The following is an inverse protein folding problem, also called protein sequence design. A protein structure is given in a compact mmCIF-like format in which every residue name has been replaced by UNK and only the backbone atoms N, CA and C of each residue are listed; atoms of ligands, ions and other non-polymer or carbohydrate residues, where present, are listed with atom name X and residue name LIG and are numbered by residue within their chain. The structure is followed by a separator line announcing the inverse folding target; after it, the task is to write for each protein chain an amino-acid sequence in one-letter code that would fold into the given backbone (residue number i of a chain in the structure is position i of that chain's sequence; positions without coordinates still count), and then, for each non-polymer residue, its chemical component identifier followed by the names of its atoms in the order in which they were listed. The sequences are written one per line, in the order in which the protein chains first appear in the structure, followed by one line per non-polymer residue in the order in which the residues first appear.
data_IF_043096216067
#
_entry.id   IF_043096216067
#
_cell.length_a   1.000
_cell.length_b   1.000
_cell.length_c   1.000
_cell.angle_alpha   90.00
_cell.angle_beta   90.00
_cell.angle_gamma   90.00
#
_symmetry.space_group_name_H-M   'P 1'
#
loop_
_entity.id
_entity.type
_entity.pdbx_description
1 polymer ?
#
# COMPACT_ATOMS: atom_id res chain seq x y z
N UNK A 1 14.07 -2.23 -0.68
CA UNK A 1 12.38 -3.20 -0.98
C UNK A 1 12.41 -3.20 -2.57
N UNK A 2 11.44 -3.86 -2.84
CA UNK A 2 11.31 -4.13 -4.80
C UNK A 2 11.20 -3.11 -5.35
N UNK A 3 10.95 -1.86 -4.98
CA UNK A 3 10.90 -0.41 -6.05
C UNK A 3 12.45 -0.14 -5.75
N UNK A 4 13.18 0.42 -4.42
CA UNK A 4 14.52 0.24 -5.04
C UNK A 4 14.89 -0.64 -5.90
N UNK A 5 15.15 -1.66 -5.77
CA UNK A 5 15.83 -2.87 -6.48
C UNK A 5 15.52 -2.86 -8.20
N UNK A 6 14.11 -2.29 -8.46
CA UNK A 6 13.95 -1.70 -9.96
C UNK A 6 14.63 -0.28 -10.17
N UNK A 7 14.38 0.67 -9.24
CA UNK A 7 15.00 1.51 -9.22
C UNK A 7 17.05 1.57 -9.99
N UNK A 8 17.54 0.44 -8.99
CA UNK A 8 19.24 0.53 -9.15
C UNK A 8 19.35 0.14 -10.85
N UNK A 9 18.13 -0.96 -11.47
CA UNK A 9 18.33 -1.14 -13.11
C UNK A 9 17.94 -0.08 -13.67
N UNK A 10 19.04 0.30 -14.93
CA UNK A 10 19.15 1.53 -15.48
C UNK A 10 17.85 1.08 -16.39
N UNK A 11 18.26 -0.18 -17.32
CA UNK A 11 16.61 -0.46 -18.35
C UNK A 11 15.77 -0.90 -17.48
N UNK A 12 15.31 -1.08 -16.63
CA UNK A 12 14.05 -0.55 -15.62
C UNK A 12 13.22 0.50 -16.14
N UNK A 13 14.51 1.26 -15.34
CA UNK A 13 14.41 2.97 -14.98
C UNK A 13 13.57 3.66 -16.41
N UNK A 14 13.88 3.27 -17.76
CA UNK A 14 13.94 3.71 -18.82
C UNK A 14 12.86 3.43 -19.31
N UNK A 15 12.80 2.25 -19.13
CA UNK A 15 11.33 1.23 -19.58
C UNK A 15 9.77 1.84 -19.37
N UNK A 16 9.37 2.79 -20.91
CA UNK A 16 8.44 3.66 -20.20
C UNK A 16 7.21 2.73 -20.78
N UNK A 17 6.88 1.52 -20.83
CA UNK A 17 6.22 0.54 -20.81
C UNK A 17 5.48 -0.31 -19.41
N UNK A 18 6.46 0.46 -18.59
CA UNK A 18 5.67 -0.17 -16.72
C UNK A 18 4.50 1.30 -16.78
N UNK A 19 3.42 0.15 -16.67
CA UNK A 19 2.13 0.99 -16.05
C UNK A 19 1.71 0.93 -14.38
N UNK A 20 2.63 -0.37 -14.02
CA UNK A 20 2.26 -0.55 -12.65
C UNK A 20 2.42 -1.41 -12.18
N UNK A 21 2.24 -2.66 -10.69
CA UNK A 21 2.95 -3.62 -10.49
C UNK A 21 1.61 -4.33 -9.69
N UNK A 22 1.46 -5.38 -9.65
CA UNK A 22 1.08 -6.36 -8.31
C UNK A 22 1.59 -7.13 -7.95
N UNK A 23 1.19 -7.78 -6.52
CA UNK A 23 1.73 -8.29 -5.76
C UNK A 23 1.07 -9.85 -5.47
N UNK A 24 1.59 -10.83 -5.41
CA UNK A 24 1.08 -12.26 -5.08
C UNK A 24 2.16 -13.00 -4.36
N UNK A 25 1.42 -13.84 -3.01
CA UNK A 25 2.18 -14.66 -2.56
C UNK A 25 2.62 -15.68 -2.70
N UNK A 26 3.61 -16.24 -3.11
CA UNK A 26 3.69 -17.59 -3.54
C UNK A 26 4.70 -18.24 -2.38
N UNK A 27 4.38 -19.17 -1.64
CA UNK A 27 4.37 -19.52 -1.24
C UNK A 27 5.67 -18.46 0.66
N UNK A 28 6.66 -18.74 0.88
CA UNK A 28 7.34 -17.73 1.70
C UNK A 28 7.54 -16.56 0.85
N UNK A 29 7.82 -16.62 -0.37
CA UNK A 29 7.68 -14.93 -1.16
C UNK A 29 6.81 -14.24 -1.11
N UNK A 30 7.17 -13.12 -1.96
CA UNK A 30 6.29 -12.16 -1.98
C UNK A 30 6.33 -11.53 -3.62
N UNK A 31 6.30 -11.87 -4.47
CA UNK A 31 6.51 -11.86 -6.23
C UNK A 31 6.09 -10.00 -6.67
N UNK A 32 6.43 -9.43 -6.85
CA UNK A 32 6.41 -8.36 -7.84
C UNK A 32 6.13 -8.43 -8.78
N UNK A 33 4.91 -8.50 -9.92
CA UNK A 33 5.03 -8.34 -11.39
C UNK A 33 4.94 -7.22 -11.77
N UNK A 34 5.95 -6.98 -12.55
CA UNK A 34 5.62 -4.82 -12.86
C UNK A 34 4.92 -5.37 -14.84
N UNK A 35 4.02 -4.41 -14.91
CA UNK A 35 2.84 -4.44 -15.97
C UNK A 35 3.33 -3.50 -17.08
N UNK A 36 2.39 -3.67 -18.28
CA UNK A 36 3.08 -3.24 -19.34
C UNK A 36 1.77 -2.43 -19.46
N UNK A 37 0.55 -1.78 -21.02
CA UNK A 37 -0.51 -1.53 -21.12
C UNK A 37 -1.38 -2.32 -21.59
N UNK A 38 -1.00 -3.74 -22.31
CA UNK A 38 -1.76 -4.94 -22.60
C UNK A 38 -1.46 -5.97 -21.45
N UNK A 39 -1.99 -5.60 -20.42
CA UNK A 39 -1.48 -5.77 -18.91
C UNK A 39 -0.87 -7.38 -19.12
N UNK A 40 0.30 -7.21 -19.69
CA UNK A 40 1.31 -8.46 -19.53
C UNK A 40 2.63 -7.83 -18.39
N UNK A 41 2.91 -9.30 -18.02
CA UNK A 41 4.17 -9.01 -17.11
C UNK A 41 5.53 -8.85 -17.85
N UNK A 42 6.49 -8.05 -17.62
CA UNK A 42 7.46 -7.13 -17.79
C UNK A 42 9.02 -7.67 -17.25
N UNK A 43 8.51 -7.40 -15.93
CA UNK A 43 9.38 -7.63 -14.74
C UNK A 43 8.82 -8.83 -13.47
N UNK A 44 10.02 -9.40 -12.86
CA UNK A 44 9.24 -9.86 -11.36
C UNK A 44 10.39 -9.58 -10.79
N UNK A 45 10.42 -9.53 -9.74
CA UNK A 45 10.98 -9.33 -8.12
C UNK A 45 10.43 -9.84 -7.19
N UNK A 46 11.52 -11.17 -6.93
CA UNK A 46 10.82 -11.86 -5.52
C UNK A 46 11.28 -11.23 -4.07
N UNK A 47 10.16 -11.07 -3.33
CA UNK A 47 11.13 -10.45 -1.86
C UNK A 47 10.65 -11.74 -0.72
N UNK A 48 11.53 -11.80 -0.15
CA UNK A 48 11.71 -12.77 0.79
C UNK A 48 12.33 -12.22 2.54
N UNK A 49 11.53 -12.29 3.26
CA UNK A 49 11.44 -11.32 4.49
C UNK A 49 11.58 -10.38 4.38
N UNK A 50 11.20 -9.26 3.59
CA UNK A 50 11.60 -7.85 3.38
C UNK A 50 12.27 -7.67 2.33
N UNK A 51 13.38 -8.72 1.90
CA UNK A 51 14.69 -8.25 1.21
C UNK A 51 14.08 -8.78 -0.02
N UNK A 52 14.44 -7.59 -1.20
CA UNK A 52 14.09 -7.95 -2.23
C UNK A 52 15.30 -9.14 -3.07
N UNK A 53 14.86 -9.77 -4.06
CA UNK A 53 16.09 -10.35 -4.82
C UNK A 53 16.60 -9.97 -6.27
N UNK A 54 17.11 -10.15 -7.13
CA UNK A 54 17.58 -9.89 -8.49
C UNK A 54 16.28 -9.37 -9.16
N UNK A 55 15.80 -8.26 -10.07
CA UNK A 55 15.27 -8.26 -10.87
C UNK A 55 15.04 -8.92 -12.13
N UNK A 56 14.18 -9.84 -12.33
CA UNK A 56 14.38 -10.22 -13.43
C UNK A 56 13.14 -9.84 -14.67
N UNK A 57 14.35 -9.29 -15.74
CA UNK A 57 13.57 -8.54 -16.94
C UNK A 57 13.14 -10.15 -17.81
N UNK A 58 11.99 -9.98 -18.38
CA UNK A 58 11.40 -11.34 -19.31
C UNK A 58 11.91 -10.85 -20.77
N UNK A 59 11.82 -11.59 -21.20
CA UNK A 59 12.59 -11.53 -22.69
C UNK A 59 11.35 -11.41 -23.65
N UNK A 60 10.07 -11.78 -23.43
CA UNK A 60 8.91 -10.43 -24.29
C UNK A 60 8.33 -10.48 -22.83
N UNK A 61 7.35 -9.76 -23.24
CA UNK A 61 6.12 -9.29 -22.39
C UNK A 61 5.06 -11.20 -22.08
N UNK A 62 4.94 -11.44 -21.15
CA UNK A 62 4.37 -13.15 -20.70
C UNK A 62 2.50 -12.54 -20.30
N UNK A 63 1.99 -13.49 -20.84
CA UNK A 63 0.58 -13.15 -20.05
C UNK A 63 0.44 -13.31 -18.80
N UNK A 64 -0.46 -13.00 -18.15
CA UNK A 64 -0.83 -12.91 -16.50
C UNK A 64 -1.11 -14.07 -16.37
N UNK A 65 -1.16 -14.57 -14.69
CA UNK A 65 -1.97 -15.55 -14.00
C UNK A 65 -3.30 -15.75 -14.06
N UNK A 66 -4.29 -16.26 -13.70
CA UNK A 66 -5.83 -15.85 -13.25
C UNK A 66 -5.63 -14.63 -11.97
N UNK A 67 -4.32 -14.77 -10.68
CA UNK A 67 -4.21 -13.87 -10.02
C UNK A 67 -3.63 -12.51 -10.30
N UNK A 68 -2.62 -12.73 -10.89
CA UNK A 68 -1.97 -11.69 -11.67
C UNK A 68 -3.09 -10.46 -12.28
N UNK A 69 -3.85 -11.38 -13.41
CA UNK A 69 -5.00 -10.35 -14.13
C UNK A 69 -6.31 -10.16 -13.24
N UNK A 70 -6.54 -10.63 -12.16
CA UNK A 70 -7.51 -10.26 -11.36
C UNK A 70 -7.10 -9.20 -10.28
N UNK A 71 -5.62 -9.05 -10.01
CA UNK A 71 -5.37 -8.18 -9.17
C UNK A 71 -5.15 -7.14 -9.79
N UNK A 72 -4.97 -6.88 -10.82
CA UNK A 72 -4.61 -5.87 -12.41
C UNK A 72 -5.83 -5.47 -12.25
N UNK A 73 -6.79 -5.77 -12.98
CA UNK A 73 -8.40 -5.99 -13.11
C UNK A 73 -8.82 -4.70 -11.49
N UNK A 74 -8.43 -5.29 -10.41
CA UNK A 74 -9.03 -5.03 -9.34
C UNK A 74 -8.46 -3.29 -8.93
N UNK A 75 -6.91 -3.32 -9.30
CA UNK A 75 -5.91 -2.24 -9.33
C UNK A 75 -6.41 -1.54 -10.01
N UNK A 76 -6.39 -1.36 -11.19
CA UNK A 76 -7.75 -0.58 -12.11
C UNK A 76 -8.62 0.18 -11.76
N UNK A 77 -10.14 -0.53 -11.93
CA UNK A 77 -10.78 -0.10 -11.30
C UNK A 77 -10.60 1.13 -9.98
N UNK A 78 -9.87 0.30 -8.89
CA UNK A 78 -9.94 1.20 -7.54
C UNK A 78 -8.90 2.70 -7.91
N UNK A 79 -7.92 2.82 -8.84
CA UNK A 79 -7.14 3.83 -9.65
C UNK A 79 -8.44 4.58 -9.88
N UNK A 80 -9.11 4.92 -11.10
CA UNK A 80 -9.96 5.19 -11.44
C UNK A 80 -11.10 5.42 -10.58
N UNK A 81 -11.16 5.04 -9.81
CA UNK A 81 -12.39 5.52 -8.54
C UNK A 81 -12.36 7.08 -8.16
N UNK A 82 -13.76 7.32 -7.77
CA UNK A 82 -13.71 8.84 -7.68
C UNK A 82 -13.67 8.58 -5.98
N UNK A 83 -12.61 9.62 -5.44
CA UNK A 83 -12.38 10.01 -4.04
C UNK A 83 -11.75 11.05 -3.78
N UNK A 84 -11.85 11.32 -2.94
CA UNK A 84 -10.47 12.19 -2.18
C UNK A 84 -8.93 12.34 -2.01
N UNK A 85 -8.55 13.22 -3.35
CA UNK A 85 -6.81 12.48 -3.45
C UNK A 85 -5.97 14.14 -2.29
N UNK A 86 -5.37 13.13 -1.48
CA UNK A 86 -4.21 13.85 -0.70
C UNK A 86 -2.88 13.95 -1.91
N UNK A 87 -2.83 13.42 -2.97
CA UNK A 87 -1.55 12.83 -3.67
C UNK A 87 -2.12 13.22 -4.90
N UNK A 88 -0.75 13.40 -5.79
CA UNK A 88 -1.38 13.07 -7.73
C UNK A 88 -0.78 11.79 -7.82
N UNK A 89 0.00 11.07 -7.12
CA UNK A 89 0.34 9.80 -7.23
C UNK A 89 0.20 9.16 -6.03
N UNK A 90 -0.13 7.46 -6.54
CA UNK A 90 -0.84 6.72 -5.10
C UNK A 90 -0.37 5.67 -5.77
N UNK A 91 0.64 4.67 -4.13
CA UNK A 91 1.15 3.57 -4.80
C UNK A 91 0.26 2.56 -4.62
N UNK A 92 0.03 1.83 -4.86
CA UNK A 92 -1.58 0.45 -4.63
C UNK A 92 -0.50 -0.77 -3.98
N UNK A 93 -1.83 -1.17 -3.34
CA UNK A 93 -1.26 -3.10 -2.57
C UNK A 93 -2.77 -3.69 -2.81
N UNK A 94 -2.34 -4.55 -3.60
CA UNK A 94 -3.95 -5.67 -3.79
C UNK A 94 -3.76 -7.06 -3.47
N UNK A 95 -4.70 -6.92 -2.59
CA UNK A 95 -4.85 -8.55 -1.93
C UNK A 95 -6.16 -9.30 -1.86
N UNK A 96 -5.86 -10.17 -1.76
CA UNK A 96 -7.45 -11.39 -1.87
C UNK A 96 -8.40 -10.95 -1.09
N UNK A 97 -9.95 -10.85 -1.99
CA UNK A 97 -10.60 -11.02 -0.45
C UNK A 97 -11.45 -11.61 0.40
N UNK A 98 -11.19 -11.43 1.60
CA UNK A 98 -11.75 -12.12 2.61
C UNK A 98 -13.27 -12.79 2.58
N UNK A 99 -13.95 -12.42 1.84
CA UNK A 99 -15.44 -12.49 1.72
C UNK A 99 -16.19 -12.72 0.69
N UNK A 100 -17.27 -13.59 0.54
CA UNK A 100 -17.91 -13.40 -0.62
C UNK A 100 -18.29 -12.11 -1.65
N UNK A 101 -18.51 -11.32 -0.38
CA UNK A 101 -19.24 -9.83 -1.09
C UNK A 101 -17.18 -8.79 -1.30
N UNK A 102 -16.42 -9.13 -1.77
CA UNK A 102 -15.30 -8.83 -2.54
C UNK A 102 -14.33 -9.90 -2.54
N UNK A 103 -13.76 -10.02 -3.99
CA UNK A 103 -13.16 -10.45 -4.87
C UNK A 103 -11.40 -9.98 -4.08
N UNK A 104 -11.47 -8.88 -4.53
CA UNK A 104 -10.42 -7.87 -3.93
C UNK A 104 -10.38 -6.83 -3.00
N UNK A 105 -9.28 -6.66 -1.82
CA UNK A 105 -9.25 -5.16 -1.63
C UNK A 105 -7.95 -4.50 -1.82
N UNK A 106 -8.44 -3.61 -2.24
CA UNK A 106 -7.11 -2.68 -2.84
C UNK A 106 -6.98 -1.70 -1.93
N UNK A 107 -5.85 -1.27 -1.96
CA UNK A 107 -5.17 -0.14 -0.68
C UNK A 107 -4.52 0.91 -1.37
N UNK A 108 -5.31 2.15 -1.74
CA UNK A 108 -4.28 3.34 -2.68
C UNK A 108 -3.56 3.94 -1.27
N UNK A 109 -2.37 4.29 -1.23
CA UNK A 109 -1.96 5.32 -0.19
C UNK A 109 -0.91 6.56 -1.07
N UNK A 110 -0.95 7.52 -0.82
CA UNK A 110 -0.60 8.57 -1.20
C UNK A 110 1.19 8.03 -1.35
N UNK A 111 1.88 8.48 -2.55
CA UNK A 111 3.06 8.32 -2.91
C UNK A 111 3.74 9.88 -2.49
N UNK A 112 5.25 9.85 -1.84
CA UNK A 112 6.14 10.98 -1.40
C UNK A 112 7.33 10.78 -1.82
N UNK A 113 8.04 11.08 -2.34
CA UNK A 113 9.53 11.06 -2.38
C UNK A 113 10.33 12.03 -1.41
N UNK A 114 9.62 12.70 -0.64
CA UNK A 114 10.03 13.56 0.56
C UNK A 114 10.15 12.59 1.77
N UNK A 115 11.36 12.69 2.33
CA UNK A 115 12.15 11.59 3.22
C UNK A 115 11.60 11.84 4.63
N UNK A 116 11.15 13.38 4.45
CA UNK A 116 11.19 13.86 6.18
C UNK A 116 9.56 14.27 6.49
N UNK A 117 8.64 13.66 6.05
CA UNK A 117 6.91 13.35 5.73
C UNK A 117 6.37 12.14 5.58
N UNK A 118 5.70 12.07 6.33
CA UNK A 118 4.55 10.36 6.42
C UNK A 118 2.81 11.06 6.00
N UNK A 119 2.64 10.53 4.63
CA UNK A 119 1.69 11.35 4.19
C UNK A 119 0.30 10.24 4.60
N UNK A 120 0.00 10.30 5.94
CA UNK A 120 -0.95 9.74 6.16
C UNK A 120 -2.43 9.32 5.76
N UNK A 121 -2.86 10.81 5.79
CA UNK A 121 -4.14 10.96 5.20
C UNK A 121 -4.47 10.61 3.60
N UNK A 122 -5.48 10.74 3.40
CA UNK A 122 -6.04 10.11 1.91
C UNK A 122 -5.52 8.71 1.86
N UNK A 123 -5.50 7.86 2.65
CA UNK A 123 -5.31 6.41 2.70
C UNK A 123 -6.30 6.06 2.21
N UNK A 124 -7.01 5.22 1.43
CA UNK A 124 -8.11 4.57 1.45
C UNK A 124 -7.84 2.93 0.83
N UNK A 125 -8.68 2.41 1.47
CA UNK A 125 -9.56 0.98 1.29
C UNK A 125 -10.46 0.70 0.06
N UNK A 126 -10.44 0.06 -0.88
CA UNK A 126 -11.24 -0.30 -1.80
C UNK A 126 -11.70 -1.79 -1.55
N UNK A 127 -13.03 -2.46 -1.66
CA UNK A 127 -13.73 -3.70 -1.87
C UNK A 127 -13.77 -3.96 -2.88
N UNK A 128 -13.39 -4.98 -4.20
CA UNK A 128 -13.39 -4.83 -5.80
C UNK A 128 -14.29 -6.26 -6.14
N UNK A 129 -15.25 -6.68 -6.11
CA UNK A 129 -15.95 -7.72 -6.38
C UNK A 129 -16.48 -7.40 -8.11
N UNK A 130 -16.30 -8.60 -9.16
CA UNK A 130 -16.75 -8.58 -10.48
C UNK A 130 -15.80 -7.14 -11.17
N UNK A 131 -14.75 -7.26 -10.80
CA UNK A 131 -13.84 -5.69 -11.53
C UNK A 131 -14.02 -4.77 -11.02
N UNK A 132 -15.23 -4.45 -9.89
CA UNK A 132 -15.88 -3.16 -9.92
C UNK A 132 -15.92 -3.10 -8.50
N UNK A 133 -15.38 -1.52 -8.13
CA UNK A 133 -15.85 -0.65 -6.88
C UNK A 133 -17.13 -0.97 -6.13
N UNK A 134 -17.42 -2.12 -5.09
CA UNK A 134 -18.48 -2.11 -4.54
C UNK A 134 -18.58 -1.49 -3.29
N UNK A 135 -17.29 -1.23 -2.60
CA UNK A 135 -17.09 -0.07 -1.43
C UNK A 135 -16.05 0.21 -1.40
N UNK A 136 -15.71 1.53 -0.35
CA UNK A 136 -14.44 2.27 -0.58
C UNK A 136 -14.72 2.77 1.37
N UNK A 137 -13.68 2.83 1.59
CA UNK A 137 -13.44 3.49 3.23
C UNK A 137 -11.99 4.24 3.05
N UNK A 138 -11.84 5.71 3.49
CA UNK A 138 -11.06 6.54 3.98
C UNK A 138 -11.14 6.08 5.31
N UNK A 139 -9.00 6.91 5.41
CA UNK A 139 -8.71 6.01 7.26
C UNK A 139 -8.42 7.64 7.97
N UNK A 140 -8.55 8.99 6.92
CA UNK A 140 -8.42 9.88 7.31
C UNK A 140 -9.97 10.74 7.23
N UNK A 141 -10.82 12.29 7.70
CA UNK A 141 -11.28 13.10 7.14
C UNK A 141 -10.81 13.95 6.55
N UNK A 142 -9.06 14.50 6.56
CA UNK A 142 -8.30 15.48 5.93
C UNK A 142 -7.33 14.62 5.55
N UNK A 143 -6.57 15.87 4.53
CA UNK A 143 -5.27 15.19 4.10
C UNK A 143 -3.80 15.53 4.97
N UNK A 144 -3.57 15.31 6.34
CA UNK A 144 -3.20 14.72 7.13
C UNK A 144 -1.42 14.51 6.49
N UNK A 145 -0.40 15.51 7.07
CA UNK A 145 0.58 15.09 6.79
C UNK A 145 1.64 15.04 8.07
N UNK A 146 2.04 14.07 8.55
CA UNK A 146 2.89 14.29 9.63
C UNK A 146 4.39 14.45 9.28
N UNK A 147 5.16 15.18 9.85
CA UNK A 147 6.39 15.63 9.85
C UNK A 147 7.12 14.72 10.57
N UNK A 148 8.67 14.16 9.75
CA UNK A 148 9.58 12.99 10.40
C UNK A 148 10.99 13.51 10.15
N UNK A 149 11.74 12.48 10.42
CA UNK A 149 13.34 12.94 10.75
C UNK A 149 14.20 11.80 11.49
N UNK A 150 15.64 12.16 11.45
CA UNK A 150 16.43 11.21 12.21
C UNK A 150 16.05 11.37 13.80
N UNK A 151 15.84 12.55 14.57
CA UNK A 151 15.36 12.87 15.45
C UNK A 151 13.90 12.89 16.31
N UNK A 152 12.99 12.18 15.14
CA UNK A 152 11.84 12.17 15.57
C UNK A 152 11.72 11.11 16.07
N UNK A 153 11.26 10.11 17.27
CA UNK A 153 11.53 9.24 17.89
C UNK A 153 10.31 8.33 17.54
N UNK A 154 9.08 9.39 17.77
CA UNK A 154 7.65 8.61 17.13
C UNK A 154 6.78 9.83 16.37
N UNK A 155 5.56 9.28 15.85
CA UNK A 155 4.66 10.01 15.40
C UNK A 155 3.46 9.98 16.30
N UNK A 156 2.39 10.83 16.07
CA UNK A 156 1.50 11.16 16.82
C UNK A 156 0.18 11.59 15.93
N UNK A 157 -1.05 10.89 15.90
CA UNK A 157 -2.05 10.96 15.32
C UNK A 157 -3.41 11.17 15.98
N UNK A 158 -4.69 11.59 15.60
CA UNK A 158 -5.60 11.72 16.34
C UNK A 158 -6.62 11.00 15.34
N UNK A 159 -7.28 9.45 15.48
CA UNK A 159 -8.06 8.71 15.04
C UNK A 159 -9.45 8.85 15.20
N UNK A 160 -10.39 9.62 14.36
CA UNK A 160 -11.73 10.01 14.23
C UNK A 160 -12.70 8.74 13.96
N UNK A 161 -12.14 8.05 13.25
CA UNK A 161 -12.97 7.02 12.81
C UNK A 161 -13.47 5.93 13.14
N UNK A 162 -12.72 5.32 13.91
CA UNK A 162 -12.65 3.84 14.33
C UNK A 162 -12.21 4.25 16.39
N UNK A 163 -12.34 3.11 16.73
CA UNK A 163 -11.84 2.88 18.12
C UNK A 163 -11.02 2.44 18.48
N UNK A 164 -10.59 2.06 17.66
CA UNK A 164 -9.05 1.24 17.85
C UNK A 164 -8.14 1.22 16.53
N UNK A 165 -6.67 1.33 16.51
CA UNK A 165 -5.65 1.65 15.36
C UNK A 165 -5.89 0.64 13.95
N UNK A 166 -5.84 1.13 13.00
CA UNK A 166 -6.49 0.25 11.91
C UNK A 166 -5.13 0.06 10.99
N UNK A 167 -5.36 -1.07 10.08
CA UNK A 167 -4.46 -1.73 8.91
C UNK A 167 -3.30 -0.46 8.43
N UNK A 168 -3.89 0.87 8.48
CA UNK A 168 -3.37 1.88 7.64
C UNK A 168 -2.06 2.93 8.64
N UNK A 169 -2.48 2.72 9.83
CA UNK A 169 -1.24 2.78 11.01
C UNK A 169 -0.32 2.01 11.18
N UNK A 170 -0.58 0.68 11.19
CA UNK A 170 0.52 -0.47 11.04
C UNK A 170 1.25 -0.15 9.69
N UNK A 171 0.48 0.32 8.44
CA UNK A 171 1.56 0.08 6.87
C UNK A 171 2.38 1.48 6.71
N UNK A 172 2.03 2.89 7.34
CA UNK A 172 2.77 3.75 8.02
C UNK A 172 3.69 3.80 8.90
N UNK A 173 3.32 2.84 9.98
CA UNK A 173 4.38 2.78 11.07
C UNK A 173 5.84 1.86 10.42
N UNK A 174 5.47 0.77 9.84
CA UNK A 174 6.16 -0.23 8.92
C UNK A 174 7.07 0.83 8.02
N UNK A 175 6.51 1.84 6.58
CA UNK A 175 6.93 2.34 6.10
C UNK A 175 8.09 3.20 6.49
N UNK A 176 7.60 4.25 7.64
CA UNK A 176 8.06 5.06 8.39
C UNK A 176 9.65 4.76 9.02
N UNK A 177 9.09 2.85 9.31
CA UNK A 177 10.15 2.52 10.63
C UNK A 177 10.03 3.01 12.00
N UNK A 178 9.15 3.73 12.45
CA UNK A 178 8.98 4.50 13.57
C UNK A 178 7.57 3.70 14.12
N UNK A 179 7.47 4.09 15.44
CA UNK A 179 6.16 3.88 15.78
C UNK A 179 5.49 5.17 15.64
N UNK A 180 3.98 4.92 15.97
CA UNK A 180 2.74 5.92 15.57
C UNK A 180 1.79 5.92 17.02
N UNK A 181 1.42 6.99 17.68
CA UNK A 181 0.91 7.21 19.13
C UNK A 181 -0.25 7.26 18.28
N UNK A 182 -1.34 6.40 18.34
CA UNK A 182 -2.47 7.12 18.15
C UNK A 182 -4.11 7.32 18.87
N UNK A 183 -4.86 8.48 19.62
CA UNK A 183 -5.60 8.75 20.08
C UNK A 183 -6.36 8.15 19.16
N UNK A 184 -7.81 7.23 20.28
CA UNK A 184 -8.49 7.04 19.42
C UNK A 184 -10.10 7.45 19.60
N UNK A 185 -10.92 7.90 18.66
CA UNK A 185 -12.46 8.62 19.36
C UNK A 185 -13.29 7.48 19.67
N UNK A 186 -14.42 7.37 21.04
CA UNK A 186 -14.94 8.69 21.54
C UNK A 186 -13.90 9.26 22.68
N UNK A 187 -13.31 8.33 23.64
CA UNK A 187 -12.40 8.22 24.60
C UNK A 187 -11.52 9.19 24.73
N UNK A 188 -11.02 9.05 23.46
CA UNK A 188 -9.05 9.52 23.40
C UNK A 188 -8.41 8.63 23.89
N UNK A 189 -8.68 7.33 23.73
CA UNK A 189 -8.26 6.21 24.18
C UNK A 189 -6.30 6.06 23.16
N UNK A 190 -5.57 5.98 24.14
CA UNK A 190 -4.34 6.13 23.44
C UNK A 190 -3.51 4.58 22.90
N UNK A 191 -3.14 4.30 21.97
CA UNK A 191 -2.24 2.91 21.16
C UNK A 191 -1.25 3.42 20.82
N UNK A 192 -0.22 2.65 20.94
CA UNK A 192 1.02 2.34 20.51
C UNK A 192 0.98 1.35 19.05
N UNK A 193 1.55 1.72 17.94
CA UNK A 193 1.33 0.98 16.86
C UNK A 193 2.82 0.94 16.64
N UNK A 194 3.47 0.11 16.86
CA UNK A 194 4.84 -0.52 16.37
C UNK A 194 4.94 -1.50 15.46
N UNK A 195 5.03 -1.18 13.89
CA UNK A 195 4.99 -2.01 12.85
C UNK A 195 3.87 -2.92 13.24
N UNK A 196 4.02 -4.59 13.22
CA UNK A 196 2.79 -5.66 13.64
C UNK A 196 2.16 -5.53 15.16
N UNK A 197 2.71 -4.77 15.63
CA UNK A 197 2.22 -4.56 17.29
C UNK A 197 1.41 -3.51 17.37
N UNK A 198 0.42 -3.85 18.21
CA UNK A 198 -0.52 -2.90 18.69
C UNK A 198 -0.73 -2.75 20.36
N UNK A 199 -0.08 -2.00 21.01
CA UNK A 199 0.13 -2.13 21.84
C UNK A 199 -1.42 -0.94 22.92
N UNK A 200 -2.12 -1.05 23.77
CA UNK A 200 -2.51 -0.27 24.90
C UNK A 200 -2.00 0.98 25.53
N UNK A 201 -1.34 1.94 25.53
CA UNK A 201 -0.57 2.66 26.24
C UNK A 201 -1.27 3.77 27.29
N UNK A 202 -2.53 4.23 27.03
CA UNK A 202 -3.51 5.05 28.39
C UNK A 202 -5.07 4.18 27.84
N UNK A 203 -5.73 4.34 28.62
CA UNK A 203 -7.22 4.22 28.44
C UNK A 203 -7.93 6.19 29.33
N UNK A 204 -8.51 5.63 28.64
CA UNK A 204 -9.34 7.50 29.69
C UNK A 204 -10.97 6.48 29.70
#
# INVERSE_FOLDING_TARGET
MATDAVLAVPEFRRDKRVRGWVTEQQGADIVVTFLDSTPAAIYRVAVTNGKAGSVKALEAPVALTAYEAGAAQARAAATTAQFERCAKKYNSVVLPGKSPEEDWVVYLLPATTKNNVVPIGGTYRFSVKDARVVSQRAFTRTCIVLETGPKVEALMITHLLDPVPTEAHVFWSLWARKPIYVATAPAGTIWTVQGDQIRLVERK
#
